data_IF_307414660165
#
_entry.id   IF_307414660165
#
_cell.length_a   1.000
_cell.length_b   1.000
_cell.length_c   1.000
_cell.angle_alpha   90.00
_cell.angle_beta   90.00
_cell.angle_gamma   90.00
#
_symmetry.space_group_name_H-M   'P 1'
#
loop_
_entity.id
_entity.type
_entity.pdbx_description
1 polymer ?
#
# COMPACT_ATOMS: atom_id res chain seq x y z
N UNK A 1 13.80 17.53 8.95
CA UNK A 1 13.81 17.18 7.84
C UNK A 1 12.77 16.10 7.84
N UNK A 2 11.60 16.28 6.90
CA UNK A 2 10.54 15.27 7.11
C UNK A 2 10.93 14.10 6.28
N UNK A 3 11.85 12.96 6.98
CA UNK A 3 11.17 11.40 6.55
C UNK A 3 9.68 11.72 5.12
N UNK A 4 9.56 10.24 4.79
CA UNK A 4 8.35 10.12 3.95
C UNK A 4 7.47 9.74 5.62
N UNK A 5 6.80 10.50 5.84
CA UNK A 5 5.77 10.19 6.60
C UNK A 5 4.55 9.51 5.94
N UNK A 6 4.21 8.72 5.89
CA UNK A 6 3.07 8.32 5.58
C UNK A 6 1.95 9.48 5.79
N UNK A 7 2.02 10.51 4.62
CA UNK A 7 0.57 10.96 4.64
C UNK A 7 -0.30 9.87 4.57
N UNK A 8 -0.75 9.63 5.73
CA UNK A 8 -2.21 9.54 6.14
C UNK A 8 -2.91 10.54 4.90
N UNK A 9 -2.92 9.74 3.64
CA UNK A 9 -4.45 10.67 2.80
C UNK A 9 -5.02 10.86 4.01
N UNK A 10 -5.91 12.14 4.54
CA UNK A 10 -7.26 11.93 5.30
C UNK A 10 -7.81 12.05 4.35
N UNK A 11 -8.04 11.22 3.42
CA UNK A 11 -9.66 10.85 2.62
C UNK A 11 -10.62 11.02 3.89
N UNK A 12 -10.99 12.06 3.87
CA UNK A 12 -12.37 12.52 4.37
C UNK A 12 -13.14 11.50 4.30
N UNK A 13 -13.37 10.33 4.59
CA UNK A 13 -13.97 9.62 4.65
C UNK A 13 -14.82 9.35 5.47
N UNK A 14 -16.18 9.47 5.30
CA UNK A 14 -17.34 10.36 6.47
C UNK A 14 -18.02 8.98 6.98
N UNK A 15 -17.31 7.62 6.79
CA UNK A 15 -17.58 6.21 7.37
C UNK A 15 -17.37 6.71 9.13
N UNK A 16 -17.81 5.93 10.10
CA UNK A 16 -17.24 6.17 11.27
C UNK A 16 -16.87 4.53 11.62
N UNK A 17 -15.03 5.18 11.55
CA UNK A 17 -14.08 4.51 11.58
C UNK A 17 -13.78 3.29 12.59
N UNK A 18 -14.90 4.02 14.03
CA UNK A 18 -14.96 3.03 15.31
C UNK A 18 -15.53 1.44 15.06
N UNK A 19 -16.13 0.78 13.76
CA UNK A 19 -16.47 -0.48 13.76
C UNK A 19 -15.25 -1.10 13.43
N UNK A 20 -14.23 -0.59 12.40
CA UNK A 20 -13.45 -1.71 10.96
C UNK A 20 -11.75 -1.82 12.10
N UNK A 21 -11.28 -1.37 13.39
CA UNK A 21 -10.57 -2.27 13.63
C UNK A 21 -10.48 -3.78 14.50
N UNK A 22 -10.05 -4.52 13.60
CA UNK A 22 -9.90 -5.58 14.48
C UNK A 22 -8.38 -6.36 14.50
N UNK A 23 -8.13 -6.42 15.74
CA UNK A 23 -6.95 -7.95 16.29
C UNK A 23 -7.27 -9.23 16.17
N UNK A 24 -6.40 -9.85 15.35
CA UNK A 24 -6.48 -11.70 15.50
C UNK A 24 -4.97 -11.56 15.75
N UNK A 25 -5.17 -13.14 16.18
CA UNK A 25 -3.60 -13.69 16.88
C UNK A 25 -2.93 -13.55 15.43
N UNK A 26 -1.53 -13.68 15.15
CA UNK A 26 -0.96 -14.06 14.39
C UNK A 26 -0.23 -15.05 13.95
N UNK A 27 -0.48 -16.06 13.66
CA UNK A 27 0.59 -17.61 13.44
C UNK A 27 1.35 -17.77 12.72
N UNK A 28 2.22 -16.71 12.65
CA UNK A 28 3.46 -16.66 11.87
C UNK A 28 4.75 -16.64 12.49
N UNK A 29 5.62 -16.73 12.55
CA UNK A 29 6.71 -16.32 13.55
C UNK A 29 7.31 -14.79 12.84
N UNK A 30 7.61 -13.89 13.58
CA UNK A 30 7.99 -12.66 12.81
C UNK A 30 8.80 -12.76 13.83
N UNK A 31 10.12 -11.89 12.72
CA UNK A 31 11.68 -11.62 13.07
C UNK A 31 11.79 -9.95 12.64
N UNK A 32 12.01 -9.12 14.17
CA UNK A 32 12.16 -7.51 13.69
C UNK A 32 14.40 -8.02 13.72
N UNK A 33 14.53 -7.14 12.25
CA UNK A 33 16.11 -6.99 12.14
C UNK A 33 16.45 -6.00 11.90
N UNK A 34 17.55 -5.14 12.32
CA UNK A 34 18.53 -3.65 11.76
C UNK A 34 20.01 -3.91 12.12
N UNK A 35 20.56 -3.87 10.24
CA UNK A 35 21.62 -4.23 9.84
C UNK A 35 21.29 -6.10 10.17
N UNK A 36 22.46 -6.38 11.02
CA UNK A 36 23.15 -7.77 11.34
C UNK A 36 22.29 -8.30 12.98
N UNK A 37 21.84 -7.10 13.20
CA UNK A 37 20.90 -7.46 14.42
C UNK A 37 19.61 -7.61 14.69
N UNK A 38 19.16 -9.08 15.38
CA UNK A 38 17.80 -9.52 15.46
C UNK A 38 17.33 -8.67 16.48
N UNK A 39 16.49 -7.42 16.96
CA UNK A 39 15.68 -6.70 17.61
C UNK A 39 14.99 -7.91 18.55
N UNK A 40 14.06 -8.93 17.72
CA UNK A 40 12.62 -9.34 18.29
C UNK A 40 12.50 -10.39 17.14
N UNK A 41 12.15 -11.48 18.00
CA UNK A 41 11.51 -13.07 17.59
C UNK A 41 10.33 -13.30 18.40
N UNK A 42 9.29 -13.65 17.63
CA UNK A 42 7.82 -13.86 18.32
C UNK A 42 6.88 -14.84 17.29
N UNK A 43 6.16 -15.22 18.25
CA UNK A 43 5.12 -16.61 17.73
C UNK A 43 4.12 -15.94 17.69
N UNK A 44 4.24 -15.20 19.00
CA UNK A 44 2.85 -14.24 20.03
C UNK A 44 2.88 -13.27 19.15
N UNK A 45 2.75 -12.85 18.12
CA UNK A 45 2.70 -11.71 17.70
C UNK A 45 0.59 -11.76 17.23
N UNK A 46 0.45 -10.17 17.42
CA UNK A 46 -1.14 -9.90 17.19
C UNK A 46 -1.06 -9.38 15.40
N UNK A 47 -2.15 -9.66 14.78
CA UNK A 47 -2.30 -8.57 13.60
C UNK A 47 -3.24 -7.55 13.96
N UNK A 48 -3.28 -6.50 13.82
CA UNK A 48 -4.24 -5.22 13.79
C UNK A 48 -4.74 -4.79 12.45
N UNK A 49 -5.86 -5.48 12.31
CA UNK A 49 -6.47 -5.42 11.01
C UNK A 49 -6.98 -3.71 11.00
N UNK A 50 -7.52 -2.66 9.75
CA UNK A 50 -7.38 -1.54 9.83
C UNK A 50 -7.79 -1.13 8.56
N UNK A 51 -8.12 -0.11 8.30
CA UNK A 51 -8.96 0.54 6.94
C UNK A 51 -7.89 0.34 5.45
N UNK A 52 -6.46 0.34 5.83
CA UNK A 52 -5.19 0.50 4.71
C UNK A 52 -4.26 -0.91 4.41
N UNK A 53 -3.31 -0.45 5.79
CA UNK A 53 -2.33 -1.47 5.86
C UNK A 53 -3.18 -2.45 7.58
N UNK A 54 -2.76 -3.54 7.26
CA UNK A 54 -2.21 -4.22 8.88
C UNK A 54 -0.95 -3.72 9.18
N UNK A 55 -0.99 -3.72 10.87
CA UNK A 55 0.26 -3.69 11.71
C UNK A 55 0.55 -4.63 12.70
N UNK A 56 1.90 -5.48 12.12
CA UNK A 56 2.08 -7.07 13.40
C UNK A 56 2.46 -6.25 14.58
N UNK A 57 2.05 -6.38 15.74
CA UNK A 57 1.98 -6.11 17.02
C UNK A 57 3.05 -7.11 17.79
N UNK A 58 4.10 -6.95 18.43
CA UNK A 58 5.25 -7.75 18.97
C UNK A 58 4.71 -7.82 20.36
N UNK A 59 4.48 -8.54 21.31
CA UNK A 59 4.80 -8.46 22.85
C UNK A 59 5.66 -7.98 23.04
N UNK A 60 6.17 -7.02 23.96
CA UNK A 60 7.38 -6.31 24.92
C UNK A 60 8.39 -7.35 25.14
N UNK A 61 7.96 -8.45 25.82
CA UNK A 61 8.52 -10.15 26.15
C UNK A 61 9.78 -10.61 24.97
N UNK A 62 9.17 -10.27 24.17
CA UNK A 62 9.81 -10.76 23.08
C UNK A 62 10.55 -9.86 22.11
N UNK A 63 10.53 -8.55 22.69
CA UNK A 63 11.59 -7.48 22.23
C UNK A 63 12.88 -7.13 22.87
N UNK A 64 13.73 -7.37 22.41
CA UNK A 64 15.44 -6.21 22.77
C UNK A 64 15.13 -5.17 23.85
N UNK A 65 14.25 -4.87 24.58
CA UNK A 65 13.91 -3.08 25.27
C UNK A 65 15.18 -3.11 25.82
N UNK A 66 16.54 -3.74 25.74
CA UNK A 66 17.80 -3.32 26.06
C UNK A 66 18.43 -1.97 24.90
N UNK A 67 17.90 -2.04 23.53
CA UNK A 67 18.20 -1.54 22.67
C UNK A 67 16.92 -0.37 22.36
N UNK A 68 16.18 -0.54 22.83
CA UNK A 68 15.18 0.40 23.09
C UNK A 68 15.32 2.01 23.90
N UNK A 69 15.40 2.89 22.87
CA UNK A 69 15.62 4.54 24.07
C UNK A 69 14.18 4.37 23.98
N UNK A 70 13.07 4.88 25.21
CA UNK A 70 12.00 6.08 25.05
C UNK A 70 12.40 7.21 24.49
N UNK A 71 11.56 7.97 24.00
CA UNK A 71 11.54 9.22 23.34
C UNK A 71 9.93 10.14 23.87
N UNK A 72 10.62 11.83 24.18
CA UNK A 72 9.36 12.60 24.30
C UNK A 72 8.58 12.48 23.07
N UNK A 73 8.57 12.04 21.81
CA UNK A 73 7.57 11.76 21.05
C UNK A 73 6.22 11.25 21.31
N UNK A 74 5.08 11.72 20.61
CA UNK A 74 4.03 10.87 21.17
C UNK A 74 2.99 11.56 19.55
N UNK A 75 2.03 10.64 19.62
CA UNK A 75 1.34 11.07 18.21
C UNK A 75 -0.08 10.47 19.34
N UNK A 76 -1.23 11.53 18.87
CA UNK A 76 -2.80 10.81 19.27
C UNK A 76 -3.73 10.66 18.19
N UNK A 77 -3.87 9.25 17.92
CA UNK A 77 -5.27 8.57 17.54
C UNK A 77 -6.23 8.92 18.04
N UNK A 78 -7.38 9.44 17.38
CA UNK A 78 -8.77 9.84 18.04
C UNK A 78 -9.35 8.15 18.30
N UNK A 79 -8.79 6.83 17.87
CA UNK A 79 -9.32 5.41 17.82
C UNK A 79 -8.27 4.66 18.68
N UNK A 80 -7.62 5.27 19.35
CA UNK A 80 -6.03 4.35 19.70
C UNK A 80 -5.54 4.89 21.09
N UNK A 81 -5.99 6.05 21.27
CA UNK A 81 -5.16 6.88 22.15
C UNK A 81 -3.79 7.70 21.73
N UNK A 82 -3.09 7.87 22.99
CA UNK A 82 -1.61 8.05 22.58
C UNK A 82 -0.59 6.71 22.41
N UNK A 83 -0.19 6.97 21.20
CA UNK A 83 1.28 6.36 20.67
C UNK A 83 2.05 6.89 21.37
N UNK A 84 3.38 6.20 22.43
CA UNK A 84 4.79 6.42 22.79
C UNK A 84 5.40 5.73 21.56
N UNK A 85 6.72 6.41 21.63
CA UNK A 85 8.13 5.94 20.37
C UNK A 85 9.09 5.55 20.82
N UNK A 86 10.20 4.77 20.92
CA UNK A 86 11.18 4.65 20.69
C UNK A 86 12.62 4.62 19.87
N UNK A 87 13.62 5.00 20.01
CA UNK A 87 14.62 4.71 19.00
C UNK A 87 14.75 3.24 19.16
N UNK A 88 15.82 2.87 17.93
CA UNK A 88 16.57 1.83 18.27
C UNK A 88 17.61 2.15 18.14
N UNK A 89 18.91 1.02 19.14
CA UNK A 89 20.10 2.23 19.30
C UNK A 89 20.85 0.58 19.36
N UNK A 90 21.79 0.24 18.97
CA UNK A 90 22.33 -1.29 18.67
C UNK A 90 24.37 -0.76 18.98
N UNK A 91 24.60 -1.14 19.95
CA UNK A 91 26.16 -1.11 19.37
C UNK A 91 26.59 0.18 19.80
N UNK A 92 25.76 1.12 20.18
CA UNK A 92 26.30 2.99 20.47
C UNK A 92 26.94 3.58 18.74
N UNK A 93 26.79 2.58 17.66
CA UNK A 93 26.80 3.16 16.35
C UNK A 93 25.76 3.07 15.74
N UNK A 94 25.02 2.37 15.98
CA UNK A 94 23.46 2.20 15.12
C UNK A 94 22.19 3.01 15.67
N UNK A 95 21.67 3.51 14.78
CA UNK A 95 20.53 4.70 15.87
C UNK A 95 19.55 4.78 14.65
N UNK A 96 18.32 4.42 14.68
CA UNK A 96 16.80 5.08 14.41
C UNK A 96 15.98 5.08 15.16
N UNK A 97 15.85 6.84 14.88
CA UNK A 97 14.46 6.91 15.45
C UNK A 97 13.24 7.15 14.98
N UNK A 98 12.72 6.90 16.13
CA UNK A 98 11.00 6.69 16.09
C UNK A 98 11.08 5.44 15.26
N UNK A 99 11.30 4.44 15.26
CA UNK A 99 11.21 2.97 14.84
C UNK A 99 9.87 2.10 15.16
N UNK A 100 10.15 2.25 16.38
CA UNK A 100 8.89 1.16 17.06
C UNK A 100 7.79 2.15 17.72
N UNK A 101 6.69 1.77 17.72
CA UNK A 101 5.46 2.53 18.94
C UNK A 101 4.67 1.37 19.36
N UNK A 102 4.42 2.00 20.61
CA UNK A 102 2.98 1.50 21.17
C UNK A 102 1.89 2.64 21.66
N UNK A 103 1.08 1.52 21.85
CA UNK A 103 -0.25 2.21 22.69
C UNK A 103 -0.23 1.46 24.33
N UNK A 104 0.47 2.46 25.12
CA UNK A 104 0.49 1.85 26.17
C UNK A 104 -0.65 1.43 27.32
N UNK A 105 -1.17 2.82 26.98
CA UNK A 105 -2.82 3.19 27.67
C UNK A 105 -3.85 3.75 26.30
N UNK A 106 -3.98 2.57 25.88
CA UNK A 106 -5.64 2.24 24.55
C UNK A 106 -6.65 3.07 25.06
N UNK A 107 -7.07 3.78 24.10
CA UNK A 107 -8.69 4.49 25.01
C UNK A 107 -9.65 2.77 24.77
N UNK A 108 -10.67 3.55 25.90
CA UNK A 108 -11.83 2.72 25.51
C UNK A 108 -12.37 2.15 24.17
N UNK A 109 -12.60 1.16 23.90
CA UNK A 109 -13.06 0.61 22.62
C UNK A 109 -12.29 0.44 21.37
N UNK A 110 -10.78 0.66 21.72
CA UNK A 110 -9.83 0.10 20.78
C UNK A 110 -9.28 -1.04 21.52
N UNK A 111 -9.37 -2.37 20.30
CA UNK A 111 -8.77 -3.95 21.24
C UNK A 111 -7.37 -3.37 21.64
N UNK A 112 -7.25 -4.40 22.90
CA UNK A 112 -6.36 -4.49 23.60
C UNK A 112 -5.03 -4.65 23.09
N UNK A 113 -4.29 -3.35 22.43
CA UNK A 113 -3.02 -3.49 22.28
C UNK A 113 -2.13 -3.43 23.71
N UNK A 114 -2.64 -3.50 24.70
CA UNK A 114 -1.13 -2.73 26.02
C UNK A 114 -0.73 -4.14 25.86
N UNK A 115 0.92 -3.79 25.96
CA UNK A 115 1.81 -4.89 26.15
C UNK A 115 2.34 -5.48 25.00
N UNK A 116 1.98 -4.44 23.75
CA UNK A 116 2.48 -4.54 22.12
C UNK A 116 2.90 -3.57 22.22
N UNK A 117 4.07 -3.78 20.94
CA UNK A 117 4.57 -2.80 19.77
C UNK A 117 4.61 -3.00 19.00
N UNK A 118 4.79 -2.44 17.92
CA UNK A 118 4.86 -2.60 16.35
C UNK A 118 6.37 -1.25 15.75
N UNK A 119 6.63 -2.25 14.75
CA UNK A 119 7.43 -1.32 13.80
C UNK A 119 7.27 -0.77 12.39
N UNK A 120 8.20 0.45 12.24
CA UNK A 120 8.07 1.18 10.65
C UNK A 120 8.87 0.13 10.05
N UNK A 121 8.05 -0.67 9.29
CA UNK A 121 9.11 -1.97 8.01
C UNK A 121 9.95 -0.48 6.94
N UNK A 122 9.17 0.58 6.79
CA UNK A 122 9.93 1.08 6.01
C UNK A 122 11.15 1.95 6.82
N UNK A 123 11.80 1.42 7.76
CA UNK A 123 12.88 1.75 8.73
C UNK A 123 13.46 0.16 8.83
N UNK A 124 13.01 -0.41 9.49
CA UNK A 124 13.29 -1.64 10.38
C UNK A 124 12.83 -2.92 9.49
N UNK A 125 13.97 -3.99 8.98
CA UNK A 125 13.40 -5.15 8.29
C UNK A 125 12.49 -6.23 9.03
N UNK A 126 11.32 -6.15 8.56
CA UNK A 126 10.93 -7.21 9.40
C UNK A 126 10.44 -8.45 8.32
N UNK A 127 10.83 -9.64 9.07
CA UNK A 127 10.57 -10.80 8.02
C UNK A 127 9.26 -11.55 8.63
N UNK A 128 8.57 -12.27 8.08
CA UNK A 128 7.52 -13.22 8.42
C UNK A 128 7.65 -14.96 7.62
N UNK A 129 8.09 -16.03 8.79
CA UNK A 129 8.22 -16.96 8.32
C UNK A 129 9.27 -16.82 7.39
N UNK A 130 10.40 -16.04 7.95
CA UNK A 130 11.51 -16.19 6.89
C UNK A 130 11.42 -15.70 6.23
N UNK A 131 10.31 -14.58 4.96
CA UNK A 131 10.97 -13.62 4.14
C UNK A 131 10.33 -12.41 4.41
N UNK A 132 11.30 -11.62 4.17
CA UNK A 132 10.98 -10.16 4.03
C UNK A 132 9.69 -10.02 3.67
N UNK A 133 9.06 -8.75 4.40
CA UNK A 133 7.63 -8.39 4.36
C UNK A 133 8.36 -6.93 3.27
N UNK A 134 7.40 -6.97 1.92
CA UNK A 134 7.75 -5.89 1.10
C UNK A 134 6.29 -4.86 1.16
N UNK A 135 6.72 -3.69 0.76
CA UNK A 135 5.84 -3.00 0.65
C UNK A 135 4.97 -3.11 2.24
N UNK A 136 4.05 -3.27 2.84
CA UNK A 136 3.22 -3.43 4.04
C UNK A 136 2.92 -4.99 4.36
N UNK A 137 2.31 -5.04 5.54
CA UNK A 137 1.75 -6.46 6.04
C UNK A 137 0.57 -6.86 5.18
N UNK A 138 0.51 -8.10 4.88
CA UNK A 138 -0.49 -8.37 3.78
C UNK A 138 -1.63 -8.86 5.08
N UNK A 139 -3.07 -8.10 4.93
CA UNK A 139 -4.44 -8.39 4.76
C UNK A 139 -4.63 -10.01 4.67
N UNK A 140 -4.54 -10.98 5.76
CA UNK A 140 -5.17 -12.22 4.86
C UNK A 140 -6.43 -12.41 4.62
N UNK A 141 -7.27 -11.57 4.83
CA UNK A 141 -8.44 -11.34 4.05
C UNK A 141 -9.11 -10.95 2.59
N UNK A 142 -7.67 -10.33 2.07
CA UNK A 142 -8.15 -9.41 1.32
C UNK A 142 -7.94 -10.47 0.10
N UNK A 143 -9.02 -10.01 -0.69
CA UNK A 143 -9.33 -10.97 -2.15
C UNK A 143 -8.68 -10.12 -3.35
N UNK A 144 -8.16 -10.62 -4.09
CA UNK A 144 -8.10 -10.11 -5.00
C UNK A 144 -8.24 -11.30 -6.26
N UNK A 145 -9.28 -10.66 -7.29
CA UNK A 145 -9.46 -11.66 -8.64
C UNK A 145 -9.53 -10.70 -10.38
N UNK A 146 -9.14 -11.25 -10.86
CA UNK A 146 -9.11 -10.72 -12.05
C UNK A 146 -9.61 -11.59 -13.81
N UNK A 147 -11.29 -10.40 -13.68
CA UNK A 147 -12.09 -10.90 -14.61
C UNK A 147 -11.74 -10.10 -16.15
N UNK A 148 -12.26 -11.45 -17.18
CA UNK A 148 -12.32 -10.42 -18.53
C UNK A 148 -13.24 -9.84 -18.76
N UNK A 149 -12.95 -8.50 -19.10
CA UNK A 149 -13.99 -7.95 -20.07
C UNK A 149 -14.51 -7.96 -21.26
N UNK A 150 -15.90 -8.73 -20.84
CA UNK A 150 -16.76 -9.22 -22.88
C UNK A 150 -17.20 -7.96 -23.48
N UNK A 151 -17.05 -6.69 -22.88
CA UNK A 151 -17.69 -5.25 -23.73
C UNK A 151 -16.51 -4.79 -24.10
N UNK A 152 -16.50 -3.98 -25.40
CA UNK A 152 -15.46 -3.42 -25.88
C UNK A 152 -15.51 -2.37 -24.72
N UNK A 153 -14.21 -1.69 -24.27
CA UNK A 153 -13.63 -0.92 -23.75
C UNK A 153 -13.08 0.41 -24.07
N UNK A 154 -13.45 1.56 -24.21
CA UNK A 154 -13.20 2.77 -24.56
C UNK A 154 -13.22 4.02 -23.65
N UNK A 155 -11.84 4.44 -24.31
CA UNK A 155 -11.69 5.70 -22.56
C UNK A 155 -11.25 6.88 -23.90
N UNK A 156 -11.74 7.96 -23.37
CA UNK A 156 -11.46 9.10 -23.70
C UNK A 156 -11.07 10.28 -22.86
N UNK A 157 -10.32 11.17 -23.27
CA UNK A 157 -9.93 12.57 -22.56
C UNK A 157 -9.96 13.18 -24.23
N UNK A 158 -11.36 14.21 -23.71
CA UNK A 158 -11.59 15.29 -25.03
C UNK A 158 -12.18 14.75 -25.79
N UNK A 159 -11.40 14.74 -27.38
CA UNK A 159 -11.85 14.58 -28.57
C UNK A 159 -10.49 13.17 -28.32
N UNK A 160 -9.74 12.80 -28.23
CA UNK A 160 -8.63 11.72 -28.42
C UNK A 160 -9.15 10.13 -27.40
N UNK A 161 -9.16 9.37 -28.49
CA UNK A 161 -9.70 8.07 -28.11
C UNK A 161 -8.06 7.75 -27.47
N UNK A 162 -8.12 7.15 -26.27
CA UNK A 162 -6.85 6.55 -25.76
C UNK A 162 -7.08 5.27 -25.76
N UNK A 163 -7.84 5.12 -25.53
CA UNK A 163 -8.10 3.26 -25.07
C UNK A 163 -9.28 2.79 -25.77
N UNK A 164 -8.94 1.62 -26.77
CA UNK A 164 -10.11 1.40 -27.43
C UNK A 164 -9.63 -0.35 -27.73
N UNK A 165 -10.19 -1.11 -27.43
CA UNK A 165 -9.98 -2.74 -26.84
C UNK A 165 -10.98 -3.99 -27.04
N UNK A 166 -10.95 -4.75 -27.20
CA UNK A 166 -12.27 -5.90 -26.62
C UNK A 166 -11.40 -6.84 -25.95
N UNK A 167 -9.48 -6.73 -25.61
CA UNK A 167 -9.20 -6.97 -24.76
C UNK A 167 -8.75 -6.71 -23.90
N UNK A 168 -9.69 -6.55 -22.57
CA UNK A 168 -9.52 -5.83 -21.13
C UNK A 168 -9.23 -6.85 -19.93
N UNK A 169 -9.06 -6.89 -18.92
CA UNK A 169 -9.55 -6.95 -18.03
C UNK A 169 -9.74 -6.58 -16.84
N UNK A 170 -11.12 -6.66 -16.07
CA UNK A 170 -10.93 -5.81 -14.90
C UNK A 170 -10.48 -6.85 -13.70
N UNK A 171 -9.86 -5.66 -12.76
CA UNK A 171 -9.09 -6.26 -11.69
C UNK A 171 -9.77 -5.80 -10.27
N UNK A 172 -10.53 -6.61 -9.53
CA UNK A 172 -11.33 -6.64 -8.34
C UNK A 172 -10.56 -6.77 -7.40
N UNK A 173 -10.68 -5.80 -5.92
CA UNK A 173 -9.89 -5.67 -4.77
C UNK A 173 -10.53 -5.44 -3.36
N UNK A 174 -10.41 -5.99 -2.28
CA UNK A 174 -11.32 -6.00 -0.88
C UNK A 174 -11.07 -4.54 -1.29
N UNK A 175 -11.70 -3.98 -0.59
CA UNK A 175 -12.21 -2.28 -0.32
C UNK A 175 -11.00 -1.11 -1.36
N UNK A 176 -10.76 -1.73 -2.30
CA UNK A 176 -10.72 -0.62 -3.56
C UNK A 176 -11.98 -1.01 -4.55
N UNK A 177 -11.81 0.05 -5.68
CA UNK A 177 -12.31 0.61 -6.97
C UNK A 177 -11.84 -0.60 -7.70
N UNK A 178 -12.58 -1.18 -8.87
CA UNK A 178 -12.23 -1.85 -9.53
C UNK A 178 -11.61 -1.24 -10.74
N UNK A 179 -10.61 -2.20 -11.54
CA UNK A 179 -9.42 -1.49 -11.49
C UNK A 179 -9.72 -2.20 -13.61
N UNK A 180 -9.91 -1.38 -14.76
CA UNK A 180 -9.16 -1.87 -15.97
C UNK A 180 -8.15 -2.23 -16.34
N UNK A 181 -7.16 -3.29 -16.74
CA UNK A 181 -6.16 -3.52 -17.04
C UNK A 181 -6.15 -3.95 -18.59
N UNK A 182 -5.39 -2.95 -19.62
CA UNK A 182 -5.88 -3.15 -20.78
C UNK A 182 -4.47 -3.64 -21.72
N UNK A 183 -4.39 -4.12 -22.57
CA UNK A 183 -3.14 -4.53 -22.98
C UNK A 183 -2.16 -3.41 -24.05
N UNK A 184 -1.10 -3.32 -23.77
CA UNK A 184 0.07 -1.89 -24.23
C UNK A 184 -0.62 -1.88 -25.52
N UNK A 185 -0.81 -2.65 -26.27
CA UNK A 185 -1.22 -2.30 -27.91
C UNK A 185 -2.83 -1.57 -28.25
N UNK A 186 -3.29 -1.56 -27.09
CA UNK A 186 -4.63 -0.97 -26.74
C UNK A 186 -5.05 0.89 -26.30
N UNK A 187 -3.42 1.13 -26.39
CA UNK A 187 -2.92 2.75 -26.04
C UNK A 187 -2.09 2.78 -27.06
N UNK A 188 -2.29 3.75 -27.88
CA UNK A 188 -1.27 4.41 -29.06
C UNK A 188 -0.27 5.23 -28.51
N UNK A 189 1.53 4.62 -28.34
CA UNK A 189 2.37 5.14 -27.58
C UNK A 189 2.30 6.90 -27.51
N UNK A 190 1.81 6.93 -28.92
CA UNK A 190 2.17 8.32 -28.64
C UNK A 190 1.41 9.17 -27.51
N UNK A 191 0.65 8.56 -26.62
CA UNK A 191 -0.27 9.29 -25.33
C UNK A 191 0.43 8.49 -24.23
N UNK A 192 1.63 7.78 -24.27
CA UNK A 192 2.20 7.37 -23.51
C UNK A 192 3.62 7.73 -22.67
N UNK A 193 4.34 8.71 -21.65
CA UNK A 193 5.07 9.02 -21.43
C UNK A 193 5.87 8.49 -20.40
N UNK A 194 6.88 7.99 -20.36
CA UNK A 194 7.47 7.42 -18.95
C UNK A 194 7.71 8.07 -17.99
N UNK A 195 7.07 7.47 -16.83
CA UNK A 195 7.37 8.32 -15.24
C UNK A 195 8.84 7.99 -14.43
N UNK A 196 9.27 8.79 -13.67
CA UNK A 196 10.27 8.25 -12.88
C UNK A 196 9.25 7.39 -11.44
N UNK A 197 8.01 7.64 -11.42
CA UNK A 197 7.28 6.65 -10.30
C UNK A 197 7.43 4.97 -10.58
N UNK A 198 7.91 4.70 -9.28
CA UNK A 198 7.60 3.60 -9.10
C UNK A 198 7.00 3.11 -7.91
N UNK A 199 6.51 1.89 -7.75
CA UNK A 199 5.85 1.82 -6.24
C UNK A 199 5.98 -0.05 -5.83
N UNK A 200 5.73 -0.16 -4.98
CA UNK A 200 5.71 -1.98 -4.65
C UNK A 200 4.59 -2.14 -3.82
N UNK A 201 3.74 -2.93 -4.04
CA UNK A 201 2.44 -3.41 -3.68
C UNK A 201 2.60 -4.98 -3.34
N UNK A 202 2.49 -4.92 -2.11
CA UNK A 202 2.55 -6.40 -1.48
C UNK A 202 2.01 -7.81 -2.02
N UNK A 203 1.02 -7.48 -2.61
CA UNK A 203 0.28 -8.59 -3.55
C UNK A 203 0.20 -8.47 -4.98
N UNK A 204 0.64 -7.54 -5.73
CA UNK A 204 0.94 -7.99 -6.90
C UNK A 204 2.58 -7.67 -7.25
N UNK A 205 3.39 -6.81 -6.44
CA UNK A 205 4.39 -6.94 -7.00
C UNK A 205 4.74 -5.23 -7.67
N UNK A 206 5.72 -5.37 -8.21
CA UNK A 206 6.38 -3.97 -8.70
C UNK A 206 6.08 -3.34 -9.99
N UNK A 207 5.21 -2.00 -9.78
CA UNK A 207 4.54 -1.02 -10.47
C UNK A 207 6.08 -0.37 -10.96
N UNK A 208 5.52 -0.20 -12.66
CA UNK A 208 5.96 1.37 -13.08
C UNK A 208 4.52 2.21 -13.71
N UNK A 209 4.99 3.29 -13.92
CA UNK A 209 4.14 4.16 -14.23
C UNK A 209 4.60 5.07 -15.72
N UNK A 210 3.35 5.46 -15.77
CA UNK A 210 3.32 6.17 -17.22
C UNK A 210 2.38 7.81 -16.58
N UNK A 211 2.83 8.95 -17.87
CA UNK A 211 1.78 9.86 -17.57
C UNK A 211 0.88 9.71 -19.18
N UNK A 212 0.04 10.47 -19.21
CA UNK A 212 -0.88 10.04 -20.44
C UNK A 212 -0.84 11.78 -20.94
N UNK A 213 -0.17 12.07 -22.03
CA UNK A 213 0.24 12.92 -22.69
C UNK A 213 -1.00 12.95 -24.04
N UNK A 214 -1.82 14.19 -24.10
CA UNK A 214 -2.52 14.54 -25.38
C UNK A 214 -2.17 16.18 -25.87
N UNK A 215 -2.56 17.02 -26.36
CA UNK A 215 -2.07 18.28 -27.17
C UNK A 215 -2.59 19.29 -26.02
N UNK A 216 -3.27 19.24 -25.47
CA UNK A 216 -4.29 19.64 -24.32
C UNK A 216 -3.85 19.45 -22.97
N UNK A 217 -3.64 18.01 -22.27
CA UNK A 217 -3.47 17.81 -21.24
C UNK A 217 -2.74 16.59 -20.81
N UNK A 218 -1.42 16.68 -19.72
CA UNK A 218 -0.68 15.54 -19.46
C UNK A 218 -1.65 15.67 -18.08
N UNK A 219 -1.74 14.10 -17.79
CA UNK A 219 -2.22 13.38 -16.50
C UNK A 219 -0.99 12.65 -15.77
N UNK A 220 -0.79 12.59 -15.16
CA UNK A 220 0.55 12.17 -13.95
C UNK A 220 0.35 11.07 -13.68
N UNK A 221 1.48 10.11 -13.81
CA UNK A 221 1.35 9.05 -12.87
C UNK A 221 -0.09 8.06 -12.80
N UNK A 222 -0.71 8.25 -13.85
CA UNK A 222 -1.94 7.90 -14.30
C UNK A 222 -2.32 6.62 -14.57
N UNK A 223 -1.57 6.12 -15.87
CA UNK A 223 -1.37 3.79 -16.07
C UNK A 223 0.19 4.03 -15.20
N UNK A 224 -0.31 2.69 -14.88
CA UNK A 224 0.90 1.66 -14.73
C UNK A 224 0.93 0.36 -14.98
N UNK A 225 2.10 -0.44 -14.80
CA UNK A 225 2.28 -1.51 -15.40
C UNK A 225 3.01 -2.82 -14.08
N UNK A 226 2.19 -3.63 -14.65
CA UNK A 226 3.40 -4.96 -13.68
C UNK A 226 3.81 -5.60 -14.32
N UNK A 227 5.05 -5.71 -14.80
CA UNK A 227 6.23 -6.55 -15.43
C UNK A 227 6.40 -7.92 -15.31
N UNK A 228 6.53 -8.04 -13.87
CA UNK A 228 7.00 -8.99 -13.13
C UNK A 228 5.74 -9.26 -12.05
N UNK A 229 4.55 -9.50 -11.79
CA UNK A 229 3.76 -9.50 -10.97
C UNK A 229 4.09 -10.41 -9.93
N UNK A 230 4.17 -10.66 -8.68
CA UNK A 230 3.95 -11.79 -8.00
C UNK A 230 3.14 -12.72 -7.31
N UNK A 231 3.15 -13.96 -7.81
CA UNK A 231 2.21 -14.93 -7.80
C UNK A 231 1.86 -15.83 -6.49
N UNK A 232 2.26 -15.38 -5.49
CA UNK A 232 2.80 -16.20 -4.17
C UNK A 232 1.59 -15.72 -3.23
N UNK A 233 0.89 -14.38 -3.38
CA UNK A 233 -0.48 -14.11 -3.11
C UNK A 233 -1.61 -14.92 -3.55
N UNK A 234 -1.83 -14.27 -4.82
CA UNK A 234 -2.78 -14.97 -5.56
C UNK A 234 -1.90 -15.20 -7.07
N UNK A 235 -2.44 -16.44 -7.67
CA UNK A 235 -2.30 -16.90 -8.99
C UNK A 235 -2.79 -16.00 -10.07
N UNK A 236 -4.09 -15.48 -9.39
CA UNK A 236 -4.73 -14.56 -10.62
C UNK A 236 -4.03 -13.22 -10.94
N UNK A 237 -3.29 -12.67 -10.69
CA UNK A 237 -2.56 -11.49 -10.84
C UNK A 237 -1.11 -12.03 -12.41
N UNK A 238 -1.48 -13.15 -12.54
CA UNK A 238 -0.53 -13.22 -13.82
C UNK A 238 -1.07 -12.86 -15.21
N UNK A 239 -2.54 -12.99 -14.48
CA UNK A 239 -3.47 -12.54 -15.81
C UNK A 239 -3.35 -10.90 -16.43
N UNK A 240 -2.31 -9.66 -15.60
CA UNK A 240 -2.39 -8.82 -15.73
C UNK A 240 -0.76 -8.42 -15.78
N UNK A 241 -0.35 -9.23 -16.14
CA UNK A 241 1.47 -8.88 -16.40
C UNK A 241 1.35 -8.46 -17.68
N UNK A 242 2.16 -7.40 -17.92
CA UNK A 242 2.27 -6.44 -18.63
C UNK A 242 1.02 -5.73 -19.23
N UNK A 243 -0.01 -5.95 -18.79
CA UNK A 243 -1.30 -4.94 -19.52
C UNK A 243 -1.00 -3.97 -18.46
N UNK A 244 -1.61 -2.24 -19.04
CA UNK A 244 -1.72 -1.51 -18.50
C UNK A 244 -3.13 -1.20 -17.65
N UNK A 245 -2.88 -1.23 -16.41
CA UNK A 245 -3.55 -0.65 -15.46
C UNK A 245 -3.80 1.22 -14.98
N UNK A 246 -4.97 1.18 -14.88
CA UNK A 246 -5.23 2.95 -15.68
C UNK A 246 -6.71 3.32 -14.37
N UNK A 247 -6.85 4.57 -13.82
CA UNK A 247 -7.37 5.58 -13.37
C UNK A 247 -8.77 5.78 -14.29
N UNK A 248 -9.54 5.52 -14.04
CA UNK A 248 -10.93 5.27 -15.18
C UNK A 248 -11.37 6.72 -15.01
N UNK A 249 -10.98 7.28 -13.89
CA UNK A 249 -11.74 8.94 -13.52
C UNK A 249 -11.16 9.90 -13.95
N UNK A 250 -9.76 9.75 -14.45
CA UNK A 250 -8.84 10.89 -14.88
C UNK A 250 -9.27 10.90 -16.49
N UNK A 251 -10.40 9.93 -16.80
CA UNK A 251 -11.06 10.14 -19.05
C UNK A 251 -11.67 11.24 -18.23
N UNK A 252 -12.16 11.97 -19.31
CA UNK A 252 -13.55 12.07 -19.72
C UNK A 252 -14.89 11.51 -20.34
N UNK A 253 -14.39 10.36 -20.30
CA UNK A 253 -15.64 9.66 -21.15
C UNK A 253 -15.08 7.81 -20.99
N UNK A 254 -15.43 7.06 -20.29
CA UNK A 254 -15.71 5.94 -20.11
C UNK A 254 -16.68 4.88 -20.52
N UNK A 255 -16.65 4.17 -21.95
CA UNK A 255 -17.60 3.27 -22.70
C UNK A 255 -17.39 1.97 -22.65
N UNK A 256 -18.19 1.44 -21.96
CA UNK A 256 -18.48 -0.13 -22.18
C UNK A 256 -19.29 -0.62 -23.71
N UNK A 257 -19.16 -1.40 -24.68
CA UNK A 257 -19.67 -1.08 -25.57
C UNK A 257 -20.84 -0.20 -26.30
N UNK A 258 -19.93 1.26 -26.09
CA UNK A 258 -20.91 2.87 -26.37
C UNK A 258 -21.62 3.02 -25.20
N UNK A 259 -21.98 2.39 -24.09
CA UNK A 259 -22.81 2.71 -22.91
C UNK A 259 -21.66 3.24 -22.21
N UNK A 260 -22.21 4.83 -21.53
CA UNK A 260 -21.14 4.90 -20.64
C UNK A 260 -21.13 4.82 -19.31
N UNK A 261 -19.58 4.16 -18.64
CA UNK A 261 -20.15 3.90 -17.30
C UNK A 261 -20.09 5.08 -16.54
N UNK A 262 -21.03 4.93 -15.09
CA UNK A 262 -20.64 6.25 -14.52
C UNK A 262 -19.77 6.13 -13.20
N UNK A 263 -18.91 6.59 -13.17
CA UNK A 263 -17.69 6.85 -12.15
C UNK A 263 -18.00 7.32 -10.85
N UNK A 264 -18.21 6.62 -9.79
CA UNK A 264 -18.37 6.61 -8.63
C UNK A 264 -17.53 8.16 -7.70
N UNK A 265 -18.29 8.81 -6.99
CA UNK A 265 -17.80 9.44 -6.23
C UNK A 265 -16.92 9.54 -4.95
N UNK A 266 -16.88 8.05 -4.35
CA UNK A 266 -15.88 7.36 -4.08
C UNK A 266 -14.60 6.62 -4.90
N UNK A 267 -14.96 6.37 -5.46
CA UNK A 267 -13.62 6.06 -7.27
C UNK A 267 -12.88 6.77 -7.28
N UNK A 268 -13.48 8.45 -7.16
CA UNK A 268 -12.82 9.69 -7.74
C UNK A 268 -11.83 9.95 -6.53
N UNK A 269 -12.66 9.92 -5.02
CA UNK A 269 -11.72 10.43 -4.06
C UNK A 269 -10.48 8.90 -3.88
N UNK A 270 -10.82 7.96 -4.17
CA UNK A 270 -9.84 6.96 -3.86
C UNK A 270 -8.57 7.21 -5.49
N UNK A 271 -8.67 7.21 -6.22
CA UNK A 271 -7.94 7.83 -7.29
C UNK A 271 -7.17 8.91 -7.13
N UNK A 272 -7.85 10.01 -6.78
CA UNK A 272 -7.23 11.20 -5.93
C UNK A 272 -5.78 11.06 -5.18
N UNK A 273 -6.39 10.38 -4.16
CA UNK A 273 -5.55 9.60 -3.13
C UNK A 273 -4.59 9.08 -3.48
N UNK A 274 -4.20 8.17 -4.40
CA UNK A 274 -3.46 7.40 -4.93
C UNK A 274 -2.43 7.64 -5.93
N UNK A 275 -2.77 8.97 -6.45
CA UNK A 275 -2.37 9.54 -7.41
C UNK A 275 -1.37 10.70 -6.83
N UNK A 276 -1.78 11.05 -5.50
CA UNK A 276 -1.24 12.24 -5.12
C UNK A 276 -0.38 11.77 -3.69
N UNK A 277 -0.26 10.25 -3.59
CA UNK A 277 0.31 9.79 -2.63
C UNK A 277 2.04 9.67 -2.77
N UNK A 278 2.49 9.98 -2.42
CA UNK A 278 4.26 10.07 -2.69
C UNK A 278 5.13 8.61 -3.58
N UNK A 279 5.97 8.46 -4.39
CA UNK A 279 6.01 7.64 -4.95
C UNK A 279 6.78 6.75 -3.49
N UNK A 280 6.83 5.86 -2.93
CA UNK A 280 7.23 5.02 -2.32
C UNK A 280 9.05 4.92 -2.31
N UNK A 281 9.95 5.10 -2.16
CA UNK A 281 11.27 5.17 -2.66
C UNK A 281 11.54 4.10 -2.30
N UNK A 282 12.60 3.29 -3.57
CA UNK A 282 12.45 1.88 -3.54
C UNK A 282 13.77 1.46 -1.75
N UNK A 283 14.48 1.91 -1.68
CA UNK A 283 15.85 1.85 -1.62
C UNK A 283 15.79 1.31 -0.06
N UNK A 284 15.59 -0.32 0.31
CA UNK A 284 16.28 -0.88 1.44
C UNK A 284 17.83 -0.95 0.83
N UNK A 285 18.30 -0.41 0.03
CA UNK A 285 19.95 -0.16 -0.41
C UNK A 285 20.24 0.52 0.27
N UNK A 286 20.09 1.56 0.83
CA UNK A 286 20.78 2.83 1.66
C UNK A 286 20.71 2.78 3.27
N UNK A 287 20.08 1.64 3.56
CA UNK A 287 19.79 2.21 4.90
C UNK A 287 20.79 1.49 6.15
N UNK A 288 21.81 1.29 5.39
CA UNK A 288 23.38 0.95 5.72
C UNK A 288 24.70 1.75 5.84
N UNK A 289 24.51 3.20 5.23
CA UNK A 289 25.56 4.07 5.13
C UNK A 289 25.43 4.91 6.50
#
# INVERSE_FOLDING_TARGET
VFGPVWVLVEMNMTEPLGETMRVEDYPHRVEIQFAEHVLAQSNNALLLIETYAPDIYLPFSDIRMDWMTATDHSTVCPHKGQASYWNIQVDNQLSVDNAMWAYEDPVEGCPDLKGYAAFYFDKIDTHVDGSLVRGHVRNPHKVIAVHAVKQRVCMKIKQDVIVDTRDAVVLSETGLPDRFYVPESAIPSRFLEESDRETVCTYKGEARYFHLRTEERLVENVVWVYSEPWTDFTPDVARIKNYLGLYTTTFDTVLLNGVPVQTDSTEAATDRAMLTSPTVDRTLSEKTR
#
